data_IF_808169864625
#
_entry.id   IF_808169864625
#
_cell.length_a   1.000
_cell.length_b   1.000
_cell.length_c   1.000
_cell.angle_alpha   90.00
_cell.angle_beta   90.00
_cell.angle_gamma   90.00
#
_symmetry.space_group_name_H-M   'P 1'
#
loop_
_entity.id
_entity.type
_entity.pdbx_description
1 polymer ?
#
# COMPACT_ATOMS: atom_id res chain seq x y z
N UNK A 1 -3.80 4.61 7.42
CA UNK A 1 -2.95 5.84 8.47
C UNK A 1 -3.56 6.36 8.95
N UNK A 2 -4.14 7.02 9.74
CA UNK A 2 -4.62 8.25 9.94
C UNK A 2 -3.22 9.13 11.14
N UNK A 3 -2.89 9.91 10.88
CA UNK A 3 -1.71 10.66 11.58
C UNK A 3 -1.96 11.88 12.02
N UNK A 4 -2.84 11.82 13.56
CA UNK A 4 -2.84 13.03 14.25
C UNK A 4 -1.74 13.99 14.61
N UNK A 5 -1.91 15.08 13.56
CA UNK A 5 -0.41 15.81 13.89
C UNK A 5 -1.53 17.18 13.89
N UNK A 6 -1.76 17.83 14.98
CA UNK A 6 -2.62 19.40 14.96
C UNK A 6 -1.21 20.40 14.85
N UNK A 7 -0.14 20.26 15.14
CA UNK A 7 0.78 21.06 15.21
C UNK A 7 1.81 21.40 13.87
N UNK A 8 1.46 20.31 12.80
CA UNK A 8 2.96 20.46 11.82
C UNK A 8 1.87 21.20 10.71
N UNK A 9 2.95 21.61 9.95
CA UNK A 9 2.09 22.94 8.12
C UNK A 9 2.20 22.00 7.17
N UNK A 10 2.21 20.48 7.36
CA UNK A 10 2.09 19.90 6.29
C UNK A 10 2.03 18.31 6.96
N UNK A 11 0.67 17.69 6.29
CA UNK A 11 0.36 16.68 6.70
C UNK A 11 0.70 15.32 5.36
N UNK A 12 1.19 13.88 5.69
CA UNK A 12 1.07 12.68 4.47
C UNK A 12 0.15 11.83 4.80
N UNK A 13 0.16 11.42 3.73
CA UNK A 13 -0.83 9.96 4.09
C UNK A 13 0.04 8.86 3.32
N UNK A 14 -0.01 7.59 3.12
CA UNK A 14 0.70 6.68 2.58
C UNK A 14 -0.10 6.03 1.54
N UNK A 15 -1.16 6.27 1.53
CA UNK A 15 -2.16 5.66 0.17
C UNK A 15 -1.43 5.94 -0.93
N UNK A 16 -1.59 4.18 -1.44
CA UNK A 16 -1.09 3.57 -2.87
C UNK A 16 -2.17 3.69 -3.65
N UNK A 17 -1.82 3.81 -5.06
CA UNK A 17 -3.10 3.08 -6.04
C UNK A 17 -2.87 1.76 -5.85
N UNK A 18 -3.93 1.60 -6.61
CA UNK A 18 -4.59 -0.75 -6.32
C UNK A 18 -3.66 -0.80 -7.51
N UNK A 19 -3.12 -2.12 -7.21
CA UNK A 19 -2.41 -2.39 -9.25
C UNK A 19 -3.58 -2.53 -10.09
N UNK A 20 -3.48 -2.11 -11.68
CA UNK A 20 -4.40 -2.90 -12.36
C UNK A 20 -4.86 -4.30 -12.73
N UNK A 21 -6.06 -4.71 -12.51
CA UNK A 21 -6.44 -6.09 -13.13
C UNK A 21 -5.69 -6.49 -14.25
N UNK A 22 -5.13 -5.84 -14.85
CA UNK A 22 -4.39 -6.31 -15.92
C UNK A 22 -2.95 -6.67 -15.97
N UNK A 23 -2.71 -5.69 -14.42
CA UNK A 23 -1.37 -6.13 -14.33
C UNK A 23 -0.94 -6.86 -13.32
N UNK A 24 -1.89 -7.04 -12.32
CA UNK A 24 -2.22 -8.24 -11.29
C UNK A 24 -3.69 -8.85 -11.24
N UNK A 25 -3.95 -9.85 -12.52
CA UNK A 25 -5.39 -10.13 -12.15
C UNK A 25 -5.07 -11.28 -11.08
N UNK A 26 -4.42 -12.01 -10.86
CA UNK A 26 -4.46 -12.95 -9.59
C UNK A 26 -4.98 -12.32 -8.24
N UNK A 27 -4.84 -10.84 -8.06
CA UNK A 27 -5.38 -10.18 -7.25
C UNK A 27 -6.98 -10.01 -7.29
N UNK A 28 -7.63 -9.91 -8.60
CA UNK A 28 -8.60 -10.05 -8.93
C UNK A 28 -9.59 -10.99 -9.00
N UNK A 29 -9.43 -12.41 -8.88
CA UNK A 29 -10.00 -13.22 -8.86
C UNK A 29 -11.37 -13.56 -8.00
N UNK A 30 -11.58 -13.07 -7.07
CA UNK A 30 -12.97 -12.77 -6.63
C UNK A 30 -12.60 -13.78 -5.16
N UNK A 31 -11.56 -14.02 -4.89
CA UNK A 31 -11.64 -14.87 -3.33
C UNK A 31 -10.55 -13.90 -1.99
N UNK A 32 -10.05 -12.94 -2.65
CA UNK A 32 -9.68 -12.31 -1.32
C UNK A 32 -9.86 -10.62 -1.34
N UNK A 33 -11.10 -10.36 -1.78
CA UNK A 33 -11.89 -9.29 -1.78
C UNK A 33 -12.41 -9.30 -0.32
N UNK A 34 -11.89 -8.87 0.58
CA UNK A 34 -12.81 -8.43 1.53
C UNK A 34 -13.95 -7.23 1.44
N UNK A 35 -15.15 -7.05 1.76
CA UNK A 35 -15.73 -6.21 1.46
C UNK A 35 -15.35 -4.77 2.06
N UNK A 36 -15.33 -3.50 1.01
CA UNK A 36 -14.70 -2.53 1.19
C UNK A 36 -13.57 -2.03 0.76
N UNK A 37 -12.94 -3.05 0.14
CA UNK A 37 -10.89 -2.99 0.60
C UNK A 37 -10.63 -2.33 -1.19
N UNK A 38 -11.06 -2.16 -1.90
CA UNK A 38 -10.98 -2.38 -3.15
C UNK A 38 -11.78 -1.15 -3.75
N UNK A 39 -12.90 -1.07 -3.63
CA UNK A 39 -14.10 -0.01 -4.37
C UNK A 39 -13.17 1.65 -4.33
N UNK A 40 -12.80 1.56 -3.01
CA UNK A 40 -12.67 3.51 -2.66
C UNK A 40 -11.03 3.71 -3.20
N UNK A 41 -10.80 2.92 -3.29
CA UNK A 41 -8.80 2.82 -3.74
C UNK A 41 -8.49 2.85 -4.98
N UNK A 42 -9.66 2.71 -6.42
CA UNK A 42 -9.36 2.46 -7.40
C UNK A 42 -8.96 3.84 -7.75
N UNK A 43 -7.85 3.84 -7.79
CA UNK A 43 -7.13 5.31 -7.96
C UNK A 43 -6.19 5.36 -9.69
N UNK A 44 -7.14 6.30 -9.75
CA UNK A 44 -6.36 6.54 -11.25
C UNK A 44 -4.91 6.85 -11.88
N UNK A 45 -4.08 6.21 -12.00
CA UNK A 45 -2.83 5.94 -12.03
C UNK A 45 -2.36 7.60 -13.21
N UNK A 46 -2.88 7.94 -13.83
CA UNK A 46 -3.00 9.35 -14.42
C UNK A 46 -3.11 10.65 -13.53
N UNK A 47 -3.60 10.38 -12.54
CA UNK A 47 -3.78 11.74 -11.38
C UNK A 47 -2.28 11.59 -11.06
N UNK A 48 -1.89 13.45 -11.02
CA UNK A 48 -0.79 13.87 -10.55
C UNK A 48 -1.00 13.37 -8.58
N UNK A 49 0.16 13.77 -7.81
CA UNK A 49 0.35 14.19 -6.72
C UNK A 49 -0.72 15.01 -6.23
N UNK A 50 -2.08 14.05 -5.28
CA UNK A 50 -2.73 15.10 -4.96
C UNK A 50 -2.57 15.88 -3.71
N UNK A 51 -2.46 17.25 -3.73
CA UNK A 51 -2.22 18.15 -2.87
C UNK A 51 -3.66 18.96 -2.43
N UNK A 52 -3.78 19.29 -1.28
CA UNK A 52 -5.25 19.92 -0.93
C UNK A 52 -4.56 20.36 0.46
N UNK A 53 -4.87 21.71 0.40
CA UNK A 53 -4.45 22.84 1.76
C UNK A 53 -3.15 22.42 1.97
N UNK A 54 -3.07 21.68 3.24
CA UNK A 54 -1.79 21.33 3.66
C UNK A 54 -1.58 19.30 3.86
N UNK A 55 -2.56 18.94 3.00
CA UNK A 55 -2.45 17.57 3.49
C UNK A 55 -2.02 16.68 1.63
N UNK A 56 -0.95 15.95 1.92
CA UNK A 56 -0.41 15.15 0.82
C UNK A 56 -0.59 14.07 0.57
N UNK A 57 -0.52 13.43 -0.68
CA UNK A 57 -0.86 11.87 -0.50
C UNK A 57 0.32 11.89 -1.79
N UNK A 58 1.60 11.19 -1.70
CA UNK A 58 2.42 11.63 -2.33
C UNK A 58 2.47 10.42 -2.87
N UNK A 59 1.88 8.71 -3.13
CA UNK A 59 2.12 8.04 -3.92
C UNK A 59 0.51 7.30 -4.01
N UNK A 60 -0.43 8.55 -3.93
CA UNK A 60 -1.75 8.11 -4.47
C UNK A 60 -1.71 7.44 -6.27
N UNK A 61 -0.44 7.68 -7.04
CA UNK A 61 -0.73 7.59 -8.27
C UNK A 61 0.70 6.13 -8.33
N UNK A 62 0.99 5.76 -7.45
CA UNK A 62 1.88 4.68 -7.07
C UNK A 62 1.00 3.35 -6.51
N UNK A 63 1.65 2.42 -7.24
CA UNK A 63 1.46 1.12 -6.66
C UNK A 63 2.58 0.17 -5.65
N UNK A 64 2.00 -0.89 -5.48
CA UNK A 64 3.30 -1.77 -4.88
C UNK A 64 4.49 -1.79 -5.03
N UNK A 65 4.63 -1.86 -6.88
CA UNK A 65 5.51 -2.31 -7.56
C UNK A 65 6.42 -1.29 -7.44
N UNK A 66 5.56 -0.20 -7.65
CA UNK A 66 6.20 1.14 -7.85
C UNK A 66 7.05 1.52 -6.50
N UNK A 67 6.38 1.50 -5.27
CA UNK A 67 6.84 1.85 -4.08
C UNK A 67 8.32 0.36 -3.86
N UNK A 68 8.16 -1.03 -4.14
CA UNK A 68 9.11 -1.57 -3.84
C UNK A 68 10.62 -0.97 -4.84
N UNK A 69 9.74 -0.61 -6.07
CA UNK A 69 11.36 0.38 -6.88
C UNK A 69 11.78 1.12 -6.24
N UNK A 70 10.88 2.29 -5.24
CA UNK A 70 11.88 3.30 -4.44
C UNK A 70 12.32 3.03 -3.07
N UNK A 71 11.66 1.43 -2.61
CA UNK A 71 13.16 0.22 -1.52
C UNK A 71 14.60 0.43 -2.20
N UNK A 72 13.91 -0.10 -3.54
CA UNK A 72 15.51 -0.28 -4.63
C UNK A 72 16.35 1.00 -4.64
N UNK A 73 15.83 1.70 -5.02
CA UNK A 73 16.22 2.87 -5.42
C UNK A 73 17.33 3.50 -4.40
N UNK A 74 16.63 3.66 -3.11
CA UNK A 74 17.04 3.94 -2.21
C UNK A 74 18.40 3.22 -1.40
N UNK A 75 18.07 1.98 -1.97
CA UNK A 75 18.88 1.01 -1.07
C UNK A 75 18.61 0.42 0.59
N UNK A 76 17.29 0.32 0.45
CA UNK A 76 16.64 0.17 1.84
C UNK A 76 15.98 -0.86 1.86
N UNK A 77 15.52 -1.57 1.36
CA UNK A 77 14.78 -2.57 1.23
C UNK A 77 15.02 -3.63 1.87
N UNK A 78 16.27 -4.42 1.88
CA UNK A 78 16.42 -5.38 2.77
C UNK A 78 16.34 -5.00 4.43
N UNK A 79 16.93 -3.74 4.92
CA UNK A 79 16.91 -2.79 6.15
C UNK A 79 15.40 -2.56 6.64
N UNK A 80 14.53 -2.24 5.84
CA UNK A 80 13.19 -1.31 6.43
C UNK A 80 12.12 -2.35 6.01
N UNK A 81 12.19 -2.98 5.10
CA UNK A 81 10.23 -3.70 4.40
C UNK A 81 10.76 -5.10 5.27
N UNK A 82 11.27 -5.31 6.45
CA UNK A 82 11.43 -6.61 7.52
C UNK A 82 10.29 -5.71 8.37
N UNK A 83 10.21 -4.28 8.54
CA UNK A 83 9.90 -3.63 9.77
C UNK A 83 8.40 -3.28 9.53
N UNK A 84 7.98 -3.57 8.30
CA UNK A 84 6.62 -2.83 7.65
C UNK A 84 5.97 -3.91 7.26
N UNK A 85 4.18 -3.73 7.83
CA UNK A 85 3.12 -4.42 7.83
C UNK A 85 2.39 -4.04 6.76
N UNK A 86 1.67 -4.63 5.84
CA UNK A 86 0.78 -4.63 5.23
C UNK A 86 -0.71 -5.14 5.69
N UNK A 87 -0.46 -6.27 6.39
CA UNK A 87 -1.92 -6.95 6.57
C UNK A 87 -2.39 -6.49 7.27
N UNK A 88 -4.20 -6.47 6.70
CA UNK A 88 -4.84 -6.01 7.78
C UNK A 88 -5.83 -6.74 8.89
N UNK A 89 -5.49 -8.20 9.07
CA UNK A 89 -5.76 -9.07 10.18
C UNK A 89 -5.13 -9.07 11.35
N UNK A 90 -6.09 -8.52 12.45
CA UNK A 90 -6.15 -8.27 13.64
C UNK A 90 -5.45 -9.59 14.46
N UNK A 91 -3.95 -10.26 14.45
CA UNK A 91 -3.46 -11.49 15.40
C UNK A 91 -2.71 -10.24 16.84
N UNK A 92 -3.06 -11.44 17.58
CA UNK A 92 -2.35 -10.67 18.73
C UNK A 92 -1.32 -9.96 19.37
N UNK A 93 -0.09 -10.06 18.08
CA UNK A 93 0.27 -9.37 18.19
C UNK A 93 1.22 -8.64 16.95
N UNK A 94 0.47 -8.37 16.30
CA UNK A 94 0.87 -7.94 14.79
C UNK A 94 1.73 -8.49 14.10
N UNK A 95 2.48 -9.48 14.51
CA UNK A 95 3.90 -10.03 13.81
C UNK A 95 3.78 -10.36 12.50
N UNK A 96 2.45 -11.72 12.19
CA UNK A 96 2.39 -12.52 11.27
C UNK A 96 1.48 -11.77 10.23
N UNK A 97 1.84 -12.19 9.24
CA UNK A 97 1.31 -11.65 8.17
C UNK A 97 0.30 -13.08 7.50
N UNK A 98 -0.91 -12.71 7.06
CA UNK A 98 -2.03 -13.87 6.65
C UNK A 98 -1.07 -14.63 5.80
N UNK A 99 -0.82 -13.84 4.11
CA UNK A 99 -0.49 -14.06 3.30
C UNK A 99 -1.91 -14.23 2.13
N UNK A 100 -2.86 -14.26 2.91
CA UNK A 100 -4.20 -14.59 1.73
C UNK A 100 -5.04 -13.59 1.73
N UNK A 101 -5.07 -12.21 2.75
CA UNK A 101 -5.96 -11.20 2.50
C UNK A 101 -5.50 -10.18 1.53
N UNK A 102 -6.35 -9.12 0.78
CA UNK A 102 -5.76 -7.97 -0.20
C UNK A 102 -4.69 -7.82 -0.23
N UNK A 103 -3.88 -7.22 1.18
CA UNK A 103 -3.08 -6.24 1.39
C UNK A 103 -1.75 -7.29 1.11
N UNK A 104 -1.60 -8.34 2.27
CA UNK A 104 -0.52 -9.34 1.91
C UNK A 104 -0.60 -9.88 0.54
N UNK A 105 -1.26 -10.32 -0.17
CA UNK A 105 -1.55 -10.82 -2.01
C UNK A 105 -0.92 -9.78 -2.66
N UNK A 106 -1.14 -7.92 -2.25
CA UNK A 106 -0.94 -7.05 -3.45
C UNK A 106 0.57 -6.91 -2.44
N UNK A 107 1.05 -6.80 -1.33
CA UNK A 107 2.43 -6.90 -1.04
C UNK A 107 3.15 -7.71 -1.55
N UNK A 108 3.04 -9.52 -1.67
CA UNK A 108 3.68 -10.30 -2.40
C UNK A 108 3.68 -9.91 -3.69
N UNK A 109 2.61 -9.57 -4.57
CA UNK A 109 2.28 -9.38 -5.91
C UNK A 109 3.64 -8.27 -6.04
N UNK A 110 4.28 -7.31 -5.28
CA UNK A 110 4.55 -5.84 -5.61
C UNK A 110 5.80 -5.74 -5.14
N UNK A 111 6.18 -6.68 -4.07
CA UNK A 111 7.69 -6.70 -3.18
C UNK A 111 8.22 -8.39 -4.05
N UNK A 112 7.56 -9.28 -4.11
CA UNK A 112 7.29 -10.45 -4.49
C UNK A 112 7.92 -11.33 -3.09
N UNK A 113 7.98 -10.74 -2.27
CA UNK A 113 7.54 -11.37 -0.90
C UNK A 113 6.99 -10.87 -0.02
N UNK A 114 6.15 -11.70 1.35
CA UNK A 114 5.58 -10.87 2.35
C UNK A 114 6.58 -10.80 3.69
N UNK A 115 7.92 -10.97 3.83
CA UNK A 115 8.64 -10.47 4.59
C UNK A 115 10.28 -10.51 4.01
#
# INVERSE_FOLDING_TARGET
MLIFCRSFDERFAGLTANPSEQDAPELYDGTHNLPGTTSDLDIDRSKTVEKKDNFTRPLINVDKKGVAEHYITLDVLEELFPLTRSCELITQDFSEHCGWCWFCRERQWGFGRLV
#
